data_IF_778691181857
#
_entry.id   IF_778691181857
#
_cell.length_a   1.000
_cell.length_b   1.000
_cell.length_c   1.000
_cell.angle_alpha   90.00
_cell.angle_beta   90.00
_cell.angle_gamma   90.00
#
_symmetry.space_group_name_H-M   'P 1'
#
loop_
_entity.id
_entity.type
_entity.pdbx_description
1 polymer ?
#
# COMPACT_ATOMS: atom_id res chain seq x y z
N UNK A 1 28.72 51.05 -4.60
CA UNK A 1 27.25 50.34 -4.53
C UNK A 1 27.49 49.65 -5.79
N UNK A 2 27.47 48.24 -6.12
CA UNK A 2 27.29 47.55 -7.10
C UNK A 2 25.83 46.93 -7.51
N UNK A 3 25.41 47.22 -8.96
CA UNK A 3 24.10 47.02 -8.83
C UNK A 3 24.12 45.82 -9.91
N UNK A 4 23.46 44.77 -9.53
CA UNK A 4 23.41 43.43 -9.78
C UNK A 4 22.33 43.24 -10.58
N UNK A 5 22.37 43.22 -12.02
CA UNK A 5 21.22 42.77 -12.86
C UNK A 5 20.81 41.04 -12.66
N UNK A 6 19.55 41.10 -11.92
CA UNK A 6 19.16 39.31 -12.34
C UNK A 6 18.04 39.69 -13.43
N UNK A 7 18.64 38.68 -14.36
CA UNK A 7 17.64 38.17 -15.91
C UNK A 7 16.97 37.39 -15.45
N UNK A 8 16.06 37.05 -15.30
CA UNK A 8 15.16 36.27 -14.93
C UNK A 8 14.57 35.51 -16.61
N UNK A 9 14.92 34.48 -16.95
CA UNK A 9 14.30 33.63 -18.31
C UNK A 9 13.28 33.17 -17.75
N UNK A 10 12.16 34.16 -18.53
CA UNK A 10 10.83 33.13 -18.42
C UNK A 10 10.43 32.45 -19.19
N UNK A 11 11.00 31.28 -19.06
CA UNK A 11 10.70 30.10 -20.44
C UNK A 11 8.99 29.80 -20.76
N UNK A 12 8.54 30.58 -21.64
CA UNK A 12 7.13 30.35 -22.26
C UNK A 12 6.62 29.37 -22.44
N UNK A 13 6.48 28.21 -21.70
CA UNK A 13 6.47 26.70 -21.81
C UNK A 13 4.92 27.22 -22.99
N UNK A 14 4.62 26.76 -24.39
CA UNK A 14 3.74 26.86 -25.20
C UNK A 14 3.10 25.48 -25.00
N UNK A 15 1.32 25.69 -24.50
CA UNK A 15 0.45 24.29 -24.35
C UNK A 15 0.60 24.02 -25.67
N UNK A 16 1.21 22.40 -25.57
CA UNK A 16 1.49 21.15 -26.39
C UNK A 16 -0.01 21.11 -27.30
N UNK A 17 -0.44 21.16 -28.35
CA UNK A 17 -1.67 20.92 -29.25
C UNK A 17 -1.75 19.37 -28.60
N UNK A 18 -2.95 19.41 -27.72
CA UNK A 18 -3.44 18.13 -27.22
C UNK A 18 -3.24 17.33 -29.04
N UNK A 19 -2.73 16.31 -29.14
CA UNK A 19 -3.51 15.16 -30.51
C UNK A 19 -4.67 15.09 -30.39
N UNK A 20 -5.23 15.26 -31.72
CA UNK A 20 -6.32 14.83 -32.31
C UNK A 20 -6.82 13.50 -32.49
N UNK A 21 -7.48 12.89 -31.61
CA UNK A 21 -7.92 11.56 -32.06
C UNK A 21 -8.42 11.39 -33.12
N UNK A 22 -8.39 11.02 -33.90
CA UNK A 22 -9.67 10.90 -35.27
C UNK A 22 -10.78 10.36 -34.58
N UNK A 23 -11.66 10.84 -34.65
CA UNK A 23 -13.16 10.39 -34.63
C UNK A 23 -13.35 9.17 -35.49
N UNK A 24 -14.13 8.12 -34.70
CA UNK A 24 -14.34 6.91 -35.44
C UNK A 24 -15.57 7.10 -37.04
N UNK A 25 -14.87 6.72 -38.08
CA UNK A 25 -16.32 6.68 -39.19
C UNK A 25 -17.48 6.94 -38.54
N UNK A 26 -18.41 7.54 -39.22
CA UNK A 26 -19.74 7.67 -38.61
C UNK A 26 -20.56 6.42 -39.59
N UNK A 27 -21.55 5.46 -39.46
CA UNK A 27 -22.20 4.63 -40.57
C UNK A 27 -23.34 5.38 -41.19
N UNK A 28 -23.14 6.06 -42.50
CA UNK A 28 -24.10 7.31 -43.12
C UNK A 28 -25.09 6.30 -43.07
N UNK A 29 -25.55 5.19 -43.13
CA UNK A 29 -27.10 4.50 -43.01
C UNK A 29 -27.82 4.43 -41.55
N UNK A 30 -27.16 4.44 -40.33
CA UNK A 30 -27.58 4.08 -39.23
C UNK A 30 -26.93 5.51 -38.24
N UNK A 31 -26.05 6.27 -38.09
CA UNK A 31 -25.73 7.33 -38.10
C UNK A 31 -25.11 6.76 -36.38
N UNK A 32 -24.68 5.43 -36.38
CA UNK A 32 -24.22 5.17 -34.98
C UNK A 32 -22.66 4.68 -35.48
N UNK A 33 -21.80 4.94 -34.27
CA UNK A 33 -19.98 4.70 -34.84
C UNK A 33 -19.97 3.32 -35.29
N UNK A 34 -19.15 3.22 -36.28
CA UNK A 34 -19.40 1.82 -36.49
C UNK A 34 -17.86 1.38 -35.52
N UNK A 35 -18.44 0.45 -35.05
CA UNK A 35 -17.62 -0.62 -33.72
C UNK A 35 -16.68 -1.56 -34.71
N UNK A 36 -15.46 -0.70 -35.36
CA UNK A 36 -14.93 -2.02 -35.72
C UNK A 36 -14.65 -3.09 -34.54
N UNK A 37 -14.80 -4.35 -35.33
CA UNK A 37 -14.38 -5.59 -34.70
C UNK A 37 -13.52 -5.69 -34.21
N UNK A 38 -12.50 -5.64 -32.84
CA UNK A 38 -11.65 -5.70 -32.51
C UNK A 38 -10.67 -7.11 -33.18
N UNK A 39 -9.66 -7.34 -34.15
CA UNK A 39 -8.70 -8.16 -34.01
C UNK A 39 -9.19 -9.41 -33.08
N UNK A 40 -9.54 -10.35 -33.49
CA UNK A 40 -9.37 -11.40 -31.93
C UNK A 40 -8.20 -11.50 -31.78
N UNK A 41 -8.08 -11.60 -30.02
CA UNK A 41 -6.61 -11.18 -29.34
C UNK A 41 -5.61 -12.46 -29.88
N UNK A 42 -4.26 -12.24 -30.06
CA UNK A 42 -3.01 -13.18 -30.65
C UNK A 42 -3.30 -14.63 -29.48
N UNK A 43 -3.77 -15.63 -30.36
CA UNK A 43 -3.53 -16.95 -29.81
C UNK A 43 -2.05 -16.67 -28.35
N UNK A 44 -2.49 -16.96 -27.27
CA UNK A 44 -1.37 -16.85 -26.32
C UNK A 44 -0.03 -17.85 -26.50
N UNK A 45 1.22 -16.73 -26.53
CA UNK A 45 2.32 -18.19 -26.71
C UNK A 45 1.88 -18.53 -25.60
N UNK A 46 2.73 -19.94 -25.51
CA UNK A 46 2.92 -20.49 -23.94
C UNK A 46 1.50 -21.39 -23.45
N UNK A 47 0.95 -22.46 -23.97
CA UNK A 47 0.60 -23.88 -23.45
C UNK A 47 1.21 -23.89 -21.66
N UNK A 48 1.43 -23.44 -21.06
CA UNK A 48 1.81 -24.22 -19.42
C UNK A 48 1.01 -25.51 -19.22
N UNK A 49 1.60 -26.59 -19.10
CA UNK A 49 0.64 -27.89 -19.25
C UNK A 49 0.11 -27.35 -17.38
N UNK A 50 -1.22 -27.69 -17.64
CA UNK A 50 -1.87 -27.82 -16.38
C UNK A 50 -1.27 -29.07 -15.23
N UNK A 51 -0.68 -28.74 -14.94
CA UNK A 51 -0.57 -29.76 -13.88
C UNK A 51 -1.51 -30.21 -13.28
N UNK A 52 -2.84 -31.15 -13.41
CA UNK A 52 -3.31 -31.72 -12.47
C UNK A 52 -2.89 -31.80 -11.07
N UNK A 53 -3.22 -30.64 -9.91
CA UNK A 53 -3.28 -30.69 -8.57
C UNK A 53 -4.44 -32.09 -8.29
N UNK A 54 -3.48 -32.95 -7.58
CA UNK A 54 -4.41 -33.87 -6.68
C UNK A 54 -5.62 -33.12 -5.96
N UNK A 55 -7.06 -33.75 -6.15
CA UNK A 55 -8.08 -32.95 -5.48
C UNK A 55 -7.96 -33.40 -3.91
N UNK A 56 -7.29 -32.41 -3.22
CA UNK A 56 -7.40 -32.12 -1.33
C UNK A 56 -8.47 -32.63 -0.83
N UNK A 57 -8.95 -32.97 -0.44
CA UNK A 57 -10.62 -33.75 0.02
C UNK A 57 -10.01 -33.00 1.27
N UNK A 58 -10.40 -31.35 1.23
CA UNK A 58 -10.97 -30.70 2.34
C UNK A 58 -11.72 -30.88 3.43
N UNK A 59 -11.36 -31.73 4.16
CA UNK A 59 -12.65 -32.31 5.34
C UNK A 59 -13.23 -30.83 5.69
N UNK A 60 -14.29 -31.34 5.96
CA UNK A 60 -15.14 -30.18 6.36
C UNK A 60 -14.92 -29.38 8.09
N UNK A 61 -13.82 -28.87 8.18
CA UNK A 61 -13.93 -28.11 9.61
C UNK A 61 -14.85 -27.82 10.31
N UNK A 62 -15.67 -28.78 11.10
CA UNK A 62 -16.55 -28.00 11.92
C UNK A 62 -16.11 -26.49 12.94
N UNK A 63 -17.41 -25.36 12.80
CA UNK A 63 -17.24 -24.80 13.45
C UNK A 63 -16.98 -25.01 15.31
N UNK A 64 -15.82 -24.43 15.54
CA UNK A 64 -16.17 -24.21 16.94
C UNK A 64 -16.80 -23.35 18.10
N UNK A 65 -17.99 -23.64 18.28
CA UNK A 65 -18.67 -22.67 19.43
C UNK A 65 -17.50 -22.31 20.15
N UNK A 66 -17.39 -20.75 19.87
CA UNK A 66 -16.67 -20.22 21.35
C UNK A 66 -17.60 -20.02 22.55
N UNK A 67 -17.76 -20.61 23.18
CA UNK A 67 -18.89 -20.76 24.75
C UNK A 67 -17.83 -19.63 25.30
N UNK A 68 -17.96 -18.22 25.77
CA UNK A 68 -18.15 -17.29 26.67
C UNK A 68 -18.65 -17.97 27.93
N UNK A 69 -18.35 -18.76 28.55
CA UNK A 69 -18.57 -18.97 30.33
C UNK A 69 -17.55 -17.85 31.39
N UNK A 70 -18.16 -16.76 32.29
CA UNK A 70 -17.74 -16.24 32.75
C UNK A 70 -17.22 -16.65 34.25
N UNK A 71 -16.82 -16.30 34.98
CA UNK A 71 -16.75 -16.08 36.14
C UNK A 71 -15.95 -17.60 37.31
N UNK A 72 -14.97 -16.94 37.46
CA UNK A 72 -14.60 -17.10 39.07
C UNK A 72 -13.63 -15.97 39.31
N UNK A 73 -14.46 -15.81 40.58
CA UNK A 73 -13.63 -14.38 41.61
C UNK A 73 -12.62 -15.14 42.68
N UNK A 74 -11.61 -14.52 42.62
CA UNK A 74 -10.62 -14.04 43.17
C UNK A 74 -9.97 -13.77 43.98
N UNK A 75 -10.44 -13.18 45.20
CA UNK A 75 -9.93 -11.71 45.89
C UNK A 75 -8.09 -12.69 45.85
N UNK A 76 -7.00 -11.17 46.15
CA UNK A 76 -6.15 -11.56 46.84
C UNK A 76 -5.17 -9.94 46.40
N UNK A 77 -5.62 -9.02 46.81
CA UNK A 77 -4.89 -7.63 46.99
C UNK A 77 -3.44 -7.84 47.71
N UNK A 78 -2.67 -7.64 47.13
CA UNK A 78 -1.12 -7.43 47.79
C UNK A 78 -0.44 -6.20 46.95
N UNK A 79 -0.21 -5.12 47.25
CA UNK A 79 0.76 -4.38 47.08
C UNK A 79 2.05 -4.48 47.55
N UNK A 80 2.89 -3.50 47.34
CA UNK A 80 4.23 -3.58 47.47
C UNK A 80 5.21 -4.82 46.90
N UNK A 81 5.37 -4.55 45.76
CA UNK A 81 7.55 -4.75 45.52
C UNK A 81 7.72 -3.15 44.45
N UNK A 82 9.12 -3.41 45.00
CA UNK A 82 10.15 -1.83 44.82
C UNK A 82 9.95 -1.87 43.23
N UNK A 83 10.15 -0.62 42.44
CA UNK A 83 10.95 -0.51 41.55
C UNK A 83 12.64 -0.83 42.16
N UNK A 84 12.71 -2.16 40.93
CA UNK A 84 14.40 -2.03 40.47
C UNK A 84 14.16 -0.97 38.73
N UNK A 85 14.84 -0.39 39.19
CA UNK A 85 15.43 0.67 37.92
C UNK A 85 16.60 -0.19 38.12
N UNK A 86 16.97 0.37 36.42
CA UNK A 86 18.04 -0.43 35.80
C UNK A 86 17.71 -2.06 35.67
N UNK A 87 17.76 -2.26 34.29
CA UNK A 87 18.30 -3.41 33.87
C UNK A 87 17.59 -3.28 32.49
N UNK A 88 17.86 -2.62 31.56
CA UNK A 88 18.05 -2.56 29.93
C UNK A 88 19.10 -3.91 29.40
N UNK A 89 18.69 -4.44 28.49
CA UNK A 89 19.38 -6.06 27.86
C UNK A 89 20.48 -5.21 27.67
N UNK A 90 21.49 -6.19 27.66
CA UNK A 90 22.40 -6.56 26.85
C UNK A 90 22.31 -7.97 26.10
N UNK A 91 21.68 -8.43 25.25
CA UNK A 91 22.26 -9.61 24.80
C UNK A 91 23.42 -9.82 24.36
N UNK A 92 24.39 -10.52 25.32
CA UNK A 92 25.72 -10.62 24.52
C UNK A 92 25.78 -11.56 23.87
N UNK A 93 26.44 -12.28 22.62
CA UNK A 93 26.42 -13.36 22.18
C UNK A 93 28.04 -14.25 23.20
N UNK A 94 27.72 -15.38 23.92
CA UNK A 94 28.58 -15.86 23.99
C UNK A 94 29.65 -16.74 23.07
N UNK A 95 30.53 -15.83 23.31
CA UNK A 95 32.03 -16.76 23.14
C UNK A 95 32.53 -17.66 24.17
N UNK A 96 33.32 -18.42 24.16
CA UNK A 96 33.96 -19.07 25.28
C UNK A 96 34.69 -18.95 25.10
N UNK A 97 36.14 -18.61 26.33
CA UNK A 97 37.58 -18.92 26.59
C UNK A 97 38.07 -18.57 28.25
N UNK A 98 38.58 -19.13 28.93
CA UNK A 98 38.42 -19.89 30.19
C UNK A 98 38.76 -19.27 31.28
N UNK A 99 38.37 -19.39 32.38
CA UNK A 99 38.79 -19.74 33.83
C UNK A 99 37.74 -19.97 34.56
N UNK A 100 37.51 -21.72 34.66
CA UNK A 100 36.65 -21.94 35.74
C UNK A 100 37.87 -22.34 37.20
N UNK A 101 37.12 -21.48 38.37
CA UNK A 101 37.79 -22.13 39.20
C UNK A 101 37.38 -23.53 39.47
N UNK A 102 38.12 -24.26 39.82
CA UNK A 102 37.89 -25.90 40.20
C UNK A 102 36.56 -25.88 40.44
N UNK A 103 35.44 -26.64 40.36
CA UNK A 103 34.43 -27.06 41.11
C UNK A 103 34.83 -28.15 42.40
N UNK A 104 34.77 -27.52 43.17
CA UNK A 104 34.45 -28.56 44.78
C UNK A 104 34.44 -29.59 44.31
N UNK A 105 34.87 -31.32 44.28
CA UNK A 105 34.73 -31.97 43.81
C UNK A 105 33.65 -32.26 45.40
N UNK A 106 32.39 -32.92 45.33
CA UNK A 106 31.58 -33.50 46.60
C UNK A 106 31.62 -34.64 46.53
N UNK A 107 32.79 -35.15 46.26
CA UNK A 107 33.14 -36.35 46.60
C UNK A 107 34.07 -36.75 48.21
N UNK A 108 33.22 -36.63 48.67
CA UNK A 108 33.93 -36.77 50.26
C UNK A 108 33.75 -38.83 49.55
N UNK A 109 34.37 -39.37 50.26
CA UNK A 109 34.23 -41.33 50.04
C UNK A 109 34.40 -41.94 48.84
N UNK A 110 35.55 -41.83 48.13
CA UNK A 110 36.87 -42.53 47.87
C UNK A 110 37.64 -43.38 49.33
N UNK A 111 36.90 -44.39 49.23
CA UNK A 111 37.67 -45.28 50.15
C UNK A 111 38.58 -45.77 49.36
N UNK A 112 40.03 -45.73 50.47
CA UNK A 112 41.63 -45.60 49.88
C UNK A 112 41.11 -46.89 50.00
N UNK A 113 41.71 -48.02 49.01
CA UNK A 113 41.71 -49.42 49.10
C UNK A 113 42.86 -49.79 50.71
N UNK A 114 42.25 -50.72 51.34
CA UNK A 114 42.84 -51.17 52.50
C UNK A 114 44.14 -51.25 51.99
N UNK A 115 45.44 -51.17 52.35
CA UNK A 115 46.63 -51.96 52.28
C UNK A 115 46.58 -53.11 52.69
N UNK A 116 46.32 -54.05 52.32
CA UNK A 116 46.72 -55.74 53.07
C UNK A 116 47.75 -55.28 53.64
N UNK A 117 47.62 -55.40 54.97
CA UNK A 117 48.22 -55.51 55.72
C UNK A 117 49.37 -56.68 55.94
N UNK A 118 50.94 -56.49 56.04
CA UNK A 118 51.56 -57.40 55.62
C UNK A 118 51.83 -58.77 56.95
N UNK A 119 50.88 -59.55 56.30
CA UNK A 119 51.32 -61.34 57.27
C UNK A 119 52.39 -61.48 56.67
N UNK A 120 53.53 -61.17 57.57
CA UNK A 120 54.81 -62.48 57.68
C UNK A 120 54.05 -63.63 58.44
N UNK A 121 54.28 -64.60 56.91
CA UNK A 121 54.14 -65.83 57.17
C UNK A 121 55.47 -66.01 57.22
N UNK A 122 56.41 -66.70 58.59
CA UNK A 122 57.65 -67.45 58.54
C UNK A 122 56.79 -69.29 57.77
N UNK A 123 57.86 -69.32 56.57
CA UNK A 123 57.82 -70.35 56.69
C UNK A 123 58.66 -70.99 56.73
N UNK A 124 58.80 -72.07 57.14
CA UNK A 124 60.65 -73.00 57.08
C UNK A 124 61.16 -73.53 55.94
N UNK A 125 62.38 -72.62 55.81
CA UNK A 125 63.12 -73.06 54.53
C UNK A 125 63.42 -74.30 54.61
N UNK A 126 62.15 -75.20 53.79
CA UNK A 126 62.88 -76.97 53.51
C UNK A 126 63.60 -76.59 52.04
N UNK A 127 65.17 -76.85 52.14
CA UNK A 127 65.54 -76.91 51.41
C UNK A 127 65.53 -78.09 50.25
N UNK A 128 65.25 -77.44 49.08
CA UNK A 128 64.61 -78.73 48.06
C UNK A 128 65.74 -79.05 47.51
N UNK A 129 66.06 -81.02 47.25
CA UNK A 129 66.98 -81.23 46.63
C UNK A 129 67.82 -80.83 45.71
N UNK A 130 68.94 -80.36 45.53
CA UNK A 130 69.51 -79.71 43.61
C UNK A 130 68.82 -80.69 42.79
N UNK A 131 68.38 -80.05 41.79
CA UNK A 131 68.24 -80.84 40.74
C UNK A 131 69.03 -80.85 39.88
N UNK A 132 69.10 -82.40 39.10
CA UNK A 132 70.25 -83.42 38.40
C UNK A 132 70.51 -81.88 37.35
N UNK A 133 71.74 -81.81 36.32
CA UNK A 133 72.23 -80.64 36.00
C UNK A 133 71.43 -80.65 34.26
N UNK A 134 71.01 -81.75 33.77
CA UNK A 134 70.16 -82.35 32.65
C UNK A 134 68.26 -81.05 32.93
N UNK A 135 67.96 -81.56 34.42
CA UNK A 135 67.10 -81.10 34.61
C UNK A 135 66.64 -79.44 34.90
N UNK A 136 67.57 -78.94 35.13
CA UNK A 136 68.10 -77.65 34.94
C UNK A 136 68.55 -77.14 33.60
N UNK A 137 68.65 -77.57 32.78
CA UNK A 137 69.12 -77.10 31.53
C UNK A 137 67.50 -76.89 30.76
N UNK A 138 66.58 -78.38 31.19
CA UNK A 138 65.31 -77.95 30.02
C UNK A 138 64.61 -77.41 30.76
N UNK A 139 64.46 -76.72 32.61
CA UNK A 139 63.76 -76.16 32.67
C UNK A 139 63.91 -74.76 32.08
N UNK A 140 65.15 -73.85 31.79
CA UNK A 140 65.68 -73.63 31.02
C UNK A 140 65.19 -73.02 29.96
N UNK A 141 65.28 -73.74 28.83
CA UNK A 141 64.81 -74.32 27.64
C UNK A 141 63.28 -74.24 27.67
N UNK A 142 62.53 -74.52 28.03
CA UNK A 142 61.04 -74.54 28.79
C UNK A 142 60.86 -72.48 28.99
N UNK A 143 61.52 -72.26 29.80
CA UNK A 143 61.29 -70.95 30.46
C UNK A 143 61.27 -69.91 29.20
N UNK A 144 62.88 -70.34 28.18
CA UNK A 144 63.18 -69.13 27.22
C UNK A 144 61.92 -69.27 26.06
N UNK A 145 61.60 -70.71 25.86
CA UNK A 145 60.23 -70.63 24.88
C UNK A 145 59.31 -69.91 25.12
N UNK A 146 58.47 -70.44 26.52
CA UNK A 146 57.85 -69.19 27.36
C UNK A 146 57.31 -68.23 26.93
N UNK A 147 58.83 -67.61 27.48
CA UNK A 147 59.35 -65.71 27.06
C UNK A 147 59.16 -65.53 25.75
N UNK A 148 59.87 -66.06 25.07
CA UNK A 148 59.84 -66.04 23.37
C UNK A 148 58.26 -65.23 23.15
N UNK A 149 57.22 -66.81 23.45
CA UNK A 149 56.19 -66.83 23.21
C UNK A 149 55.22 -65.63 23.57
N UNK A 150 55.33 -64.57 24.92
CA UNK A 150 54.96 -64.19 25.46
C UNK A 150 55.43 -62.71 24.67
N UNK A 151 57.19 -62.54 24.71
CA UNK A 151 57.50 -61.67 23.78
C UNK A 151 56.81 -61.49 22.44
N UNK A 152 56.20 -62.67 21.87
CA UNK A 152 55.85 -62.44 20.60
C UNK A 152 54.09 -62.23 20.57
N UNK A 153 53.12 -62.62 21.80
CA UNK A 153 52.17 -62.13 21.86
C UNK A 153 52.16 -60.22 22.54
N UNK A 154 53.44 -60.13 23.12
CA UNK A 154 53.20 -58.29 23.39
C UNK A 154 53.61 -57.24 22.40
N UNK A 155 54.37 -58.33 21.68
CA UNK A 155 54.62 -57.89 20.21
C UNK A 155 53.52 -57.85 19.38
N UNK A 156 53.08 -58.51 19.31
CA UNK A 156 51.37 -58.43 18.67
C UNK A 156 50.54 -57.34 18.53
N UNK A 157 50.38 -57.59 20.03
CA UNK A 157 49.48 -56.39 20.77
C UNK A 157 49.73 -55.30 21.15
N UNK A 158 50.94 -54.94 20.80
CA UNK A 158 51.79 -53.63 20.60
C UNK A 158 51.45 -53.23 19.23
N UNK A 159 51.93 -54.07 18.07
CA UNK A 159 51.75 -53.74 17.32
C UNK A 159 50.03 -53.30 16.44
N UNK A 160 49.19 -54.43 17.13
CA UNK A 160 47.63 -53.95 17.17
C UNK A 160 47.42 -52.65 17.79
N UNK A 161 47.77 -52.12 18.77
CA UNK A 161 47.21 -51.05 19.60
C UNK A 161 48.26 -49.80 18.89
N UNK A 162 49.75 -50.03 18.44
CA UNK A 162 49.67 -48.92 17.53
C UNK A 162 49.17 -48.91 16.36
N UNK A 163 48.18 -49.81 15.59
CA UNK A 163 47.43 -49.77 14.48
C UNK A 163 45.84 -49.03 14.89
N UNK A 164 45.56 -49.14 15.87
CA UNK A 164 44.64 -48.56 16.91
C UNK A 164 44.29 -46.92 17.30
N UNK A 165 45.66 -46.58 17.56
CA UNK A 165 46.40 -45.65 17.68
C UNK A 165 45.93 -44.65 15.95
N UNK A 166 47.31 -44.94 15.23
CA UNK A 166 47.14 -44.48 13.95
C UNK A 166 45.46 -44.49 13.42
N UNK A 167 44.49 -45.21 14.00
CA UNK A 167 43.43 -45.35 12.94
C UNK A 167 42.70 -44.16 14.00
N UNK A 168 42.55 -43.72 15.44
CA UNK A 168 41.83 -42.68 15.95
C UNK A 168 42.73 -41.53 15.54
N UNK A 169 43.83 -41.08 15.54
CA UNK A 169 44.21 -40.13 15.25
C UNK A 169 43.65 -39.80 14.09
N UNK A 170 43.42 -40.56 12.63
CA UNK A 170 43.27 -40.44 12.04
C UNK A 170 41.95 -39.49 11.83
N UNK A 171 41.08 -40.55 12.67
CA UNK A 171 39.54 -40.04 12.58
C UNK A 171 39.54 -38.96 14.00
N UNK A 172 39.96 -38.75 14.52
CA UNK A 172 40.23 -37.44 15.29
C UNK A 172 40.66 -36.39 14.40
N UNK A 173 41.78 -36.13 13.63
CA UNK A 173 41.59 -35.15 12.83
C UNK A 173 40.91 -35.49 11.41
N UNK A 174 39.93 -35.98 10.91
CA UNK A 174 38.67 -36.33 10.02
C UNK A 174 38.09 -35.18 10.85
N UNK A 175 37.30 -35.64 11.88
CA UNK A 175 36.61 -34.95 12.89
C UNK A 175 36.63 -33.17 12.87
N UNK A 176 37.83 -33.06 13.60
CA UNK A 176 38.40 -31.81 13.77
C UNK A 176 37.97 -31.01 12.25
N UNK A 177 38.62 -31.56 11.27
CA UNK A 177 38.44 -30.71 9.75
C UNK A 177 36.73 -30.84 9.62
N UNK A 178 35.94 -31.21 9.70
CA UNK A 178 34.52 -31.46 9.60
C UNK A 178 34.08 -30.23 10.41
N UNK A 179 34.38 -30.13 11.72
CA UNK A 179 34.18 -29.29 13.09
C UNK A 179 34.47 -28.06 12.60
N UNK A 180 35.48 -27.74 12.04
CA UNK A 180 36.25 -26.50 11.70
C UNK A 180 35.31 -25.94 10.01
N UNK A 181 34.66 -26.91 9.23
CA UNK A 181 34.01 -26.50 8.74
C UNK A 181 32.42 -26.14 8.69
N UNK A 182 32.01 -26.91 9.38
CA UNK A 182 30.51 -26.90 10.30
C UNK A 182 30.51 -25.30 10.93
N UNK A 183 31.63 -24.95 11.81
CA UNK A 183 32.13 -23.65 11.75
C UNK A 183 32.04 -22.48 11.03
N UNK A 184 32.42 -22.66 10.16
CA UNK A 184 32.48 -21.33 8.87
C UNK A 184 31.56 -21.29 8.02
N UNK A 185 30.51 -22.44 8.04
CA UNK A 185 28.96 -22.61 7.60
C UNK A 185 28.29 -21.74 8.86
N UNK A 186 28.43 -21.95 10.34
CA UNK A 186 27.45 -21.23 10.89
C UNK A 186 27.72 -19.91 10.98
N UNK A 187 28.89 -19.38 10.80
CA UNK A 187 29.50 -18.21 10.66
C UNK A 187 28.79 -17.48 9.55
N UNK A 188 28.68 -18.16 8.49
CA UNK A 188 28.38 -17.81 7.10
C UNK A 188 26.88 -17.30 7.15
N UNK A 189 26.13 -18.51 7.49
CA UNK A 189 24.67 -18.54 8.11
C UNK A 189 24.23 -17.47 8.62
N UNK A 190 24.90 -17.09 9.58
CA UNK A 190 24.69 -16.13 10.80
C UNK A 190 24.61 -14.61 9.91
N UNK A 191 25.84 -14.21 9.23
CA UNK A 191 25.76 -13.36 8.56
C UNK A 191 24.47 -12.65 7.34
N UNK A 192 24.69 -14.12 6.95
CA UNK A 192 23.16 -14.22 5.50
C UNK A 192 21.86 -13.60 6.54
N UNK A 193 21.51 -14.17 7.62
CA UNK A 193 20.72 -14.20 8.70
C UNK A 193 20.15 -12.82 9.13
N UNK A 194 21.62 -12.15 9.11
CA UNK A 194 21.71 -10.86 9.88
C UNK A 194 21.18 -9.41 8.22
N UNK A 195 22.12 -10.23 6.84
CA UNK A 195 21.89 -9.12 6.09
C UNK A 195 19.83 -9.42 5.51
N UNK A 196 19.53 -10.59 5.66
CA UNK A 196 18.21 -10.80 5.87
C UNK A 196 17.08 -10.03 6.19
N UNK A 197 17.83 -10.45 7.63
CA UNK A 197 16.75 -9.25 8.61
C UNK A 197 16.96 -7.91 8.28
N UNK A 198 18.22 -7.26 8.30
CA UNK A 198 17.84 -5.90 7.51
C UNK A 198 17.21 -5.44 6.51
N UNK A 199 17.83 -6.35 5.21
CA UNK A 199 16.45 -6.17 4.13
C UNK A 199 14.95 -6.49 4.40
N UNK A 200 14.38 -7.35 5.69
CA UNK A 200 13.58 -7.23 6.22
C UNK A 200 12.89 -6.21 6.19
N UNK A 201 13.71 -5.28 7.14
CA UNK A 201 13.12 -4.00 8.28
C UNK A 201 13.17 -2.77 7.28
N UNK A 202 14.41 -3.06 6.14
CA UNK A 202 14.18 -2.13 4.54
C UNK A 202 12.79 -2.51 3.98
N UNK A 203 12.20 -3.16 3.70
CA UNK A 203 10.98 -3.55 3.19
C UNK A 203 9.64 -3.19 4.01
N UNK A 204 9.84 -3.56 5.45
CA UNK A 204 8.97 -2.86 7.00
C UNK A 204 8.82 -1.53 6.56
N UNK A 205 9.72 -0.54 6.45
CA UNK A 205 9.53 0.92 6.11
C UNK A 205 9.24 1.15 4.93
N UNK A 206 9.74 0.44 4.00
CA UNK A 206 9.22 1.25 2.56
C UNK A 206 7.37 0.95 2.67
N UNK A 207 6.90 -0.19 3.23
CA UNK A 207 5.30 -0.47 3.31
C UNK A 207 5.05 0.91 3.82
N UNK A 208 5.26 0.84 5.18
CA UNK A 208 4.78 2.06 5.86
C UNK A 208 5.06 3.08 5.57
N UNK A 209 5.78 3.61 4.66
CA UNK A 209 5.93 4.52 3.36
C UNK A 209 4.82 4.70 2.53
N UNK A 210 4.74 3.65 1.60
CA UNK A 210 3.96 3.52 0.36
C UNK A 210 2.30 3.58 1.27
N UNK A 211 2.07 2.82 2.75
CA UNK A 211 0.63 2.99 3.46
C UNK A 211 0.35 4.55 3.71
N UNK A 212 1.33 5.62 3.78
CA UNK A 212 1.40 7.03 4.29
C UNK A 212 1.02 7.34 2.40
N UNK A 213 1.50 7.63 1.35
CA UNK A 213 1.23 7.79 0.41
C UNK A 213 -0.11 7.47 -0.14
N UNK A 214 -0.54 6.23 0.16
CA UNK A 214 -1.82 5.98 -0.37
C UNK A 214 -3.12 6.34 0.46
N UNK A 215 -2.59 6.71 1.27
CA UNK A 215 -3.89 7.50 2.71
C UNK A 215 -3.72 8.98 2.05
N UNK A 216 -2.81 9.78 1.55
CA UNK A 216 -2.55 11.01 1.28
C UNK A 216 -3.52 11.27 -0.27
N UNK A 217 -3.16 10.45 -0.95
CA UNK A 217 -3.62 10.74 -2.68
C UNK A 217 -5.55 9.98 -1.97
N UNK A 218 -5.64 9.12 -1.34
CA UNK A 218 -7.20 9.06 -0.81
C UNK A 218 -7.90 10.02 -0.35
N UNK A 219 -6.93 11.08 0.63
CA UNK A 219 -7.62 11.73 0.76
C UNK A 219 -7.72 13.22 -0.52
N UNK A 220 -6.72 13.55 -1.14
CA UNK A 220 -6.55 14.07 -2.60
C UNK A 220 -7.91 13.54 -3.76
N UNK A 221 -8.25 12.48 -3.50
CA UNK A 221 -9.10 12.12 -4.49
C UNK A 221 -10.70 12.18 -3.89
N UNK A 222 -10.70 12.24 -2.43
CA UNK A 222 -12.18 12.67 -1.43
C UNK A 222 -12.48 14.61 -1.32
N UNK A 223 -11.11 14.89 -1.57
CA UNK A 223 -10.94 16.91 -2.03
C UNK A 223 -12.02 17.21 -3.05
N UNK A 224 -10.78 16.45 -4.22
CA UNK A 224 -11.42 17.20 -5.83
C UNK A 224 -12.79 16.51 -6.15
N UNK A 225 -13.26 15.23 -5.13
CA UNK A 225 -14.52 14.54 -5.33
C UNK A 225 -15.44 15.67 -5.01
N UNK A 226 -15.13 16.03 -3.72
CA UNK A 226 -16.30 16.99 -3.02
C UNK A 226 -16.92 18.39 -3.86
N UNK A 227 -14.89 18.71 -4.50
CA UNK A 227 -15.04 19.90 -5.35
C UNK A 227 -15.86 19.46 -6.54
N UNK A 228 -15.86 18.52 -7.14
CA UNK A 228 -16.66 18.60 -8.97
C UNK A 228 -18.39 18.06 -8.27
N UNK A 229 -18.38 18.08 -7.10
CA UNK A 229 -19.93 17.88 -6.46
C UNK A 229 -20.13 19.09 -6.28
N UNK A 230 -19.98 20.09 -5.79
CA UNK A 230 -20.11 21.47 -5.49
C UNK A 230 -19.88 22.00 -7.24
N UNK A 231 -18.91 22.16 -7.94
CA UNK A 231 -19.24 22.82 -8.95
C UNK A 231 -19.96 22.13 -10.21
N UNK A 232 -20.81 20.68 -9.71
CA UNK A 232 -21.70 20.06 -10.67
C UNK A 232 -23.28 21.05 -10.00
N UNK A 233 -23.57 21.26 -8.60
CA UNK A 233 -24.53 22.10 -8.36
C UNK A 233 -24.84 23.24 -8.33
N UNK A 234 -23.23 23.87 -8.43
CA UNK A 234 -23.22 25.32 -9.19
C UNK A 234 -23.89 25.33 -10.47
N UNK A 235 -23.21 24.52 -11.42
CA UNK A 235 -24.20 24.57 -12.74
C UNK A 235 -25.18 23.93 -13.27
N UNK A 236 -25.70 23.52 -11.96
CA UNK A 236 -27.24 22.96 -12.41
C UNK A 236 -28.21 24.46 -11.94
N UNK A 237 -27.74 25.32 -10.87
CA UNK A 237 -28.32 26.20 -10.40
C UNK A 237 -28.03 27.52 -11.24
N UNK A 238 -26.70 27.65 -12.29
CA UNK A 238 -27.02 28.46 -13.28
C UNK A 238 -27.58 28.10 -14.30
N UNK A 239 -27.84 26.77 -14.63
CA UNK A 239 -28.41 26.01 -15.46
C UNK A 239 -30.03 26.78 -15.35
N UNK A 240 -30.55 26.77 -14.37
CA UNK A 240 -31.97 27.08 -13.99
C UNK A 240 -32.02 28.27 -14.17
N UNK A 241 -31.15 29.46 -13.29
CA UNK A 241 -30.90 30.71 -13.19
C UNK A 241 -31.18 31.17 -15.26
N UNK A 242 -30.39 30.73 -15.88
CA UNK A 242 -30.67 30.81 -17.42
C UNK A 242 -31.88 30.37 -17.97
N UNK A 243 -32.53 29.54 -17.54
CA UNK A 243 -33.95 29.03 -17.87
C UNK A 243 -34.83 30.27 -17.17
N UNK A 244 -34.74 30.82 -16.38
CA UNK A 244 -35.84 31.34 -15.71
C UNK A 244 -35.60 32.81 -16.64
N UNK A 245 -34.63 33.25 -16.78
CA UNK A 245 -33.80 34.52 -17.26
C UNK A 245 -34.92 34.94 -19.08
N UNK A 246 -34.35 33.05 -19.59
CA UNK A 246 -34.98 33.35 -20.91
C UNK A 246 -36.83 33.50 -20.85
N UNK A 247 -37.27 33.02 -19.93
CA UNK A 247 -38.44 32.74 -19.62
C UNK A 247 -38.67 34.40 -19.38
N UNK A 248 -38.50 34.98 -18.68
CA UNK A 248 -38.71 36.42 -18.37
C UNK A 248 -38.26 37.45 -19.84
N UNK A 249 -37.42 36.74 -20.63
CA UNK A 249 -37.36 37.51 -22.01
C UNK A 249 -38.38 37.47 -22.91
N UNK A 250 -38.71 36.11 -22.91
CA UNK A 250 -39.99 36.19 -24.08
C UNK A 250 -41.14 36.69 -23.30
N UNK A 251 -41.46 36.52 -22.04
CA UNK A 251 -42.33 37.55 -21.55
C UNK A 251 -42.22 39.17 -21.53
N UNK A 252 -41.46 39.43 -21.55
CA UNK A 252 -40.75 40.88 -21.62
C UNK A 252 -40.92 41.38 -23.27
N UNK A 253 -40.47 40.39 -24.70
CA UNK A 253 -40.18 40.51 -26.10
C UNK A 253 -42.09 40.55 -25.84
N UNK A 254 -42.79 39.93 -25.86
CA UNK A 254 -44.24 39.61 -25.93
C UNK A 254 -45.15 40.48 -24.83
N UNK A 255 -44.62 41.03 -24.17
CA UNK A 255 -45.45 42.75 -23.60
C UNK A 255 -45.01 43.72 -24.69
N UNK A 256 -43.73 44.00 -25.02
CA UNK A 256 -43.46 44.61 -25.92
C UNK A 256 -43.98 45.12 -26.87
N UNK A 257 -44.44 43.57 -28.05
CA UNK A 257 -45.13 43.38 -29.03
C UNK A 257 -46.73 43.95 -28.63
N UNK A 258 -47.29 43.73 -27.64
CA UNK A 258 -48.50 44.31 -27.36
C UNK A 258 -48.19 45.72 -27.29
N UNK A 259 -47.74 46.06 -26.32
CA UNK A 259 -47.90 47.69 -26.53
C UNK A 259 -47.49 48.67 -27.85
N UNK A 260 -46.51 47.71 -28.29
CA UNK A 260 -46.22 48.14 -29.85
C UNK A 260 -47.77 48.00 -31.00
N UNK A 261 -48.35 47.21 -30.55
CA UNK A 261 -49.71 46.83 -31.40
C UNK A 261 -50.69 48.24 -30.46
N UNK A 262 -51.20 48.70 -29.45
CA UNK A 262 -51.63 49.62 -28.81
C UNK A 262 -51.07 50.76 -29.54
N UNK A 263 -49.74 50.95 -29.64
CA UNK A 263 -49.49 52.51 -30.16
C UNK A 263 -49.96 52.53 -31.64
N UNK A 264 -49.46 51.82 -32.32
CA UNK A 264 -50.09 51.24 -33.72
C UNK A 264 -51.63 51.91 -33.83
N UNK A 265 -52.71 51.38 -32.94
CA UNK A 265 -54.22 51.71 -33.22
C UNK A 265 -54.43 53.00 -32.63
N UNK A 266 -53.49 53.33 -31.70
CA UNK A 266 -53.60 54.64 -31.39
C UNK A 266 -53.30 55.76 -32.13
N UNK A 267 -52.21 55.86 -32.95
CA UNK A 267 -51.88 56.19 -34.06
C UNK A 267 -52.74 56.07 -35.33
N UNK A 268 -53.35 55.59 -35.89
CA UNK A 268 -54.28 55.30 -36.59
C UNK A 268 -55.96 56.01 -36.00
N UNK A 269 -55.91 55.74 -35.11
CA UNK A 269 -56.81 57.22 -34.14
C UNK A 269 -56.35 58.39 -34.11
N UNK A 270 -55.57 58.80 -34.02
CA UNK A 270 -54.91 60.72 -34.03
C UNK A 270 -54.73 60.53 -35.71
N UNK A 271 -54.76 60.06 -36.32
CA UNK A 271 -54.33 60.14 -38.03
C UNK A 271 -56.36 60.52 -38.32
N UNK A 272 -57.05 60.05 -37.83
CA UNK A 272 -58.48 59.93 -37.99
C UNK A 272 -59.09 61.44 -37.37
N UNK A 273 -58.45 61.67 -36.40
CA UNK A 273 -58.68 62.85 -35.77
C UNK A 273 -58.36 63.88 -36.12
N UNK A 274 -56.85 64.03 -36.63
CA UNK A 274 -56.41 64.69 -37.45
C UNK A 274 -57.34 65.29 -38.84
N UNK A 275 -58.19 63.98 -39.53
CA UNK A 275 -59.03 64.20 -40.59
C UNK A 275 -59.97 65.02 -40.43
N UNK A 276 -61.20 64.74 -38.95
CA UNK A 276 -62.06 65.35 -38.76
C UNK A 276 -61.84 66.24 -38.17
N UNK A 277 -60.53 66.95 -37.87
CA UNK A 277 -60.34 68.42 -37.56
C UNK A 277 -60.06 69.23 -38.72
N UNK A 278 -58.90 68.87 -39.84
CA UNK A 278 -59.55 68.99 -41.02
C UNK A 278 -60.90 69.31 -41.80
N UNK A 279 -61.45 68.27 -41.87
CA UNK A 279 -63.25 68.69 -41.99
C UNK A 279 -63.91 69.75 -41.16
N UNK A 280 -63.71 70.12 -39.59
CA UNK A 280 -64.31 70.71 -38.93
C UNK A 280 -63.73 72.31 -39.27
N UNK A 281 -62.29 72.48 -39.61
CA UNK A 281 -61.72 73.32 -40.07
C UNK A 281 -62.39 73.82 -41.55
N UNK A 282 -62.59 72.96 -42.67
CA UNK A 282 -63.56 73.32 -43.67
C UNK A 282 -65.25 74.33 -43.63
N UNK A 283 -65.95 73.13 -42.35
CA UNK A 283 -66.94 73.80 -42.26
C UNK A 283 -67.38 75.16 -41.77
N UNK A 284 -65.69 75.10 -40.75
CA UNK A 284 -66.14 76.47 -40.28
C UNK A 284 -65.44 77.26 -41.31
N UNK A 285 -65.15 77.51 -42.32
CA UNK A 285 -65.12 78.63 -43.27
C UNK A 285 -66.10 78.72 -44.30
N UNK A 286 -66.75 77.82 -44.32
CA UNK A 286 -67.86 77.82 -45.37
C UNK A 286 -69.55 78.33 -44.10
N UNK A 287 -68.79 77.59 -43.09
CA UNK A 287 -69.96 78.89 -41.80
C UNK A 287 -70.06 80.41 -42.43
N UNK A 288 -68.82 80.87 -41.71
CA UNK A 288 -67.63 82.05 -42.06
C UNK A 288 -68.52 82.74 -43.23
N UNK A 289 -68.40 81.96 -44.62
CA UNK A 289 -68.58 82.17 -45.70
C UNK A 289 -70.11 82.66 -45.77
N UNK A 290 -71.27 81.74 -45.74
CA UNK A 290 -72.30 81.55 -45.69
C UNK A 290 -73.25 82.51 -44.81
N UNK A 291 -72.45 82.85 -43.41
CA UNK A 291 -72.73 83.99 -42.68
C UNK A 291 -72.19 85.38 -43.14
N UNK A 292 -71.16 85.97 -44.14
CA UNK A 292 -71.18 86.74 -44.52
C UNK A 292 -72.23 86.68 -46.12
N UNK A 293 -72.54 85.63 -46.93
CA UNK A 293 -73.38 85.67 -47.59
C UNK A 293 -74.66 86.29 -47.45
N UNK A 294 -75.53 85.43 -45.98
CA UNK A 294 -76.52 85.82 -45.52
C UNK A 294 -76.47 87.54 -44.80
N UNK A 295 -75.16 87.85 -44.26
CA UNK A 295 -75.67 89.14 -43.70
C UNK A 295 -76.13 90.55 -45.38
N UNK A 296 -74.91 90.16 -45.99
CA UNK A 296 -74.92 90.99 -47.29
C UNK A 296 -76.25 90.66 -48.28
N UNK A 297 -77.43 89.32 -48.45
CA UNK A 297 -78.42 89.42 -48.94
C UNK A 297 -79.52 89.88 -47.35
N UNK A 298 -79.45 90.16 -46.46
CA UNK A 298 -79.78 90.78 -45.02
C UNK A 298 -79.97 92.47 -45.58
N UNK A 299 -78.97 92.79 -45.75
CA UNK A 299 -79.01 94.63 -46.29
C UNK A 299 -79.18 94.39 -47.49
N UNK A 300 -79.56 93.75 -48.48
CA UNK A 300 -79.78 94.17 -49.85
C UNK A 300 -81.39 93.76 -49.79
N UNK A 301 -82.21 92.86 -48.79
CA UNK A 301 -83.40 93.09 -48.38
C UNK A 301 -83.81 94.00 -47.96
N UNK A 302 -83.22 94.47 -46.83
CA UNK A 302 -82.98 95.53 -46.08
C UNK A 302 -83.25 96.81 -47.35
N UNK A 303 -82.68 96.96 -48.37
CA UNK A 303 -82.33 98.25 -49.20
C UNK A 303 -83.76 97.90 -50.37
N UNK A 304 -84.15 96.58 -50.39
CA UNK A 304 -84.89 96.14 -51.37
C UNK A 304 -86.48 96.94 -50.72
N UNK A 305 -86.72 96.58 -49.46
CA UNK A 305 -87.95 97.01 -48.71
C UNK A 305 -88.06 98.41 -48.85
N UNK A 306 -86.95 99.32 -48.44
CA UNK A 306 -87.08 100.58 -48.27
C UNK A 306 -87.86 101.13 -49.67
N UNK A 307 -87.12 100.52 -50.61
CA UNK A 307 -87.55 100.98 -52.25
C UNK A 307 -89.05 100.47 -52.40
N UNK A 308 -89.65 99.39 -51.31
CA UNK A 308 -91.35 99.31 -52.17
C UNK A 308 -92.32 100.28 -50.97
N UNK A 309 -91.32 101.11 -50.30
CA UNK A 309 -92.23 102.30 -49.88
C UNK A 309 -92.49 103.13 -49.84
N UNK A 310 -91.32 103.61 -50.72
CA UNK A 310 -91.64 105.07 -51.61
C UNK A 310 -92.60 104.85 -52.64
#
# INVERSE_FOLDING_TARGET
RQTVKVSYCTDVVHPRASPRIPLPPIDSRTGKPRLLALPPPPPAPWGTPRRKYPKRILRPTRPRDIRLTGAFRGKRSCPRMLRCRGCSAAVTYFLPLPHCPLPKCPFRHCPLPKCPSLLRRSTAVVRPHAPSPQQATDARKDTIELLVSERNLLTQEKDQLAHQLMAATAESESLRREVSECRERILELSRESTVLEDGRKAAEDEVVRLEREARELRDEVQRTRSSLERVTEEKVEMGSRMQELSEQQAETEKKLKETESQLRIQNLQLSQLQNVGAEVSSFQGEFERVSAEKFELEKTLAQAKERVRT
#
